data_IF_079422469689
#
_entry.id   IF_079422469689
#
_cell.length_a   1.000
_cell.length_b   1.000
_cell.length_c   1.000
_cell.angle_alpha   90.00
_cell.angle_beta   90.00
_cell.angle_gamma   90.00
#
_symmetry.space_group_name_H-M   'P 1'
#
loop_
_entity.id
_entity.type
_entity.pdbx_description
1 polymer ?
#
# COMPACT_ATOMS: atom_id res chain seq x y z
N UNK A 1 2.55 -19.87 -28.61
CA UNK A 1 2.42 -18.83 -27.89
C UNK A 1 2.23 -19.70 -26.45
N UNK A 2 2.73 -18.85 -25.61
CA UNK A 2 2.46 -19.46 -23.96
C UNK A 2 1.04 -19.82 -23.37
N UNK A 3 0.40 -20.46 -23.07
CA UNK A 3 -0.71 -20.49 -22.32
C UNK A 3 -0.89 -19.30 -21.38
N UNK A 4 -1.97 -18.72 -20.90
CA UNK A 4 -1.94 -17.83 -19.76
C UNK A 4 -1.51 -18.15 -18.42
N UNK A 5 -1.35 -19.81 -17.93
CA UNK A 5 -1.16 -20.36 -16.91
C UNK A 5 0.57 -20.38 -17.14
N UNK A 6 1.07 -20.60 -18.01
CA UNK A 6 2.56 -20.95 -18.11
C UNK A 6 3.07 -19.18 -18.16
N UNK A 7 2.38 -18.35 -18.43
CA UNK A 7 2.88 -17.03 -18.57
C UNK A 7 3.26 -16.48 -17.16
N UNK A 8 1.84 -17.12 -16.28
CA UNK A 8 2.16 -16.11 -15.12
C UNK A 8 2.54 -16.98 -14.41
N UNK A 9 2.97 -18.56 -14.03
CA UNK A 9 3.96 -19.23 -13.33
C UNK A 9 4.95 -18.92 -13.64
N UNK A 10 5.62 -18.04 -14.21
CA UNK A 10 7.52 -18.10 -14.92
C UNK A 10 7.25 -16.29 -14.27
N UNK A 11 6.00 -15.76 -14.44
CA UNK A 11 5.98 -14.36 -13.35
C UNK A 11 6.10 -14.47 -11.37
N UNK A 12 5.51 -15.79 -11.24
CA UNK A 12 5.26 -15.95 -10.07
C UNK A 12 6.37 -16.42 -9.42
N UNK A 13 7.55 -17.47 -10.35
CA UNK A 13 8.24 -17.94 -9.84
C UNK A 13 9.34 -16.10 -9.30
N UNK A 14 9.36 -15.48 -9.87
CA UNK A 14 10.11 -14.22 -9.85
C UNK A 14 9.94 -13.31 -8.77
N UNK A 15 8.28 -13.18 -8.30
CA UNK A 15 7.73 -12.67 -7.27
C UNK A 15 7.36 -13.21 -6.43
N UNK A 16 7.71 -14.40 -5.96
CA UNK A 16 7.72 -15.35 -4.76
C UNK A 16 7.77 -14.56 -3.54
N UNK A 17 8.80 -14.05 -2.74
CA UNK A 17 9.27 -13.37 -1.85
C UNK A 17 8.33 -12.28 -1.67
N UNK A 18 7.23 -12.00 -2.73
CA UNK A 18 5.97 -10.65 -2.42
C UNK A 18 5.03 -11.23 -1.82
N UNK A 19 4.91 -12.68 -1.88
CA UNK A 19 3.59 -13.22 -1.18
C UNK A 19 3.63 -13.16 0.31
N UNK A 20 2.53 -13.22 0.74
CA UNK A 20 2.14 -13.48 1.94
C UNK A 20 1.90 -14.67 2.04
N UNK A 21 2.77 -15.85 3.21
CA UNK A 21 1.99 -16.83 3.30
C UNK A 21 0.82 -17.32 3.57
N UNK A 22 -0.16 -18.30 2.70
CA UNK A 22 -1.31 -18.54 2.78
C UNK A 22 -1.68 -19.05 4.36
N UNK A 23 -1.37 -19.53 5.34
CA UNK A 23 -1.40 -19.64 6.50
C UNK A 23 -1.43 -18.08 7.67
N UNK A 24 -1.27 -17.59 6.87
CA UNK A 24 -1.27 -15.72 7.52
C UNK A 24 -1.92 -15.29 6.36
N UNK A 25 -2.89 -15.53 5.44
CA UNK A 25 -4.17 -14.75 4.81
C UNK A 25 -5.03 -13.94 5.62
N UNK A 26 -5.41 -12.70 5.40
CA UNK A 26 -6.47 -12.56 5.93
C UNK A 26 -7.34 -12.57 4.52
N UNK A 27 -8.60 -12.15 4.52
CA UNK A 27 -9.96 -11.62 3.51
C UNK A 27 -8.90 -11.02 2.61
N UNK A 28 -7.95 -9.76 3.02
CA UNK A 28 -7.59 -8.73 1.80
C UNK A 28 -6.91 -9.39 0.88
N UNK A 29 -6.10 -11.02 1.49
CA UNK A 29 -4.84 -11.69 0.80
C UNK A 29 -5.58 -12.49 -0.02
N UNK A 30 -6.70 -12.71 0.24
CA UNK A 30 -7.38 -13.90 -0.67
C UNK A 30 -7.61 -13.03 -1.51
N UNK A 31 -8.43 -11.72 -1.50
CA UNK A 31 -8.24 -11.15 -3.02
C UNK A 31 -6.98 -10.81 -4.09
N UNK A 32 -5.93 -10.50 -3.36
CA UNK A 32 -4.22 -10.11 -3.93
C UNK A 32 -4.20 -11.48 -4.46
N UNK A 33 -3.99 -12.55 -3.81
CA UNK A 33 -3.36 -13.45 -4.05
C UNK A 33 -4.19 -14.79 -5.05
N UNK A 34 -5.47 -14.86 -4.43
CA UNK A 34 -6.53 -16.22 -4.91
C UNK A 34 -6.88 -15.95 -6.27
N UNK A 35 -6.79 -14.87 -6.93
CA UNK A 35 -7.59 -14.90 -8.19
C UNK A 35 -5.85 -14.73 -9.57
N UNK A 36 -6.37 -15.91 -10.57
CA UNK A 36 -5.44 -16.68 -11.24
C UNK A 36 -5.54 -15.57 -12.55
N UNK A 37 -6.08 -14.75 -12.73
CA UNK A 37 -6.37 -13.70 -13.99
C UNK A 37 -7.36 -12.71 -13.31
N UNK A 38 -6.93 -11.33 -12.71
CA UNK A 38 -7.52 -10.27 -11.78
C UNK A 38 -8.42 -9.72 -12.93
N UNK A 39 -8.43 -9.92 -14.66
CA UNK A 39 -9.36 -9.29 -14.92
C UNK A 39 -10.42 -10.41 -15.95
N UNK A 40 -10.26 -11.77 -15.47
CA UNK A 40 -11.28 -12.93 -15.67
C UNK A 40 -11.84 -13.87 -14.64
N UNK A 41 -12.49 -12.61 -13.57
CA UNK A 41 -12.67 -13.05 -12.49
C UNK A 41 -14.79 -12.92 -12.81
N UNK A 42 -15.47 -13.60 -12.51
CA UNK A 42 -16.72 -13.56 -12.32
C UNK A 42 -17.07 -12.15 -11.35
N UNK A 43 -18.55 -11.66 -12.07
CA UNK A 43 -18.84 -10.51 -11.04
C UNK A 43 -19.14 -10.58 -9.80
N UNK A 44 -19.99 -12.36 -9.89
CA UNK A 44 -20.30 -12.76 -8.11
C UNK A 44 -19.60 -12.97 -7.59
N UNK A 45 -18.33 -13.64 -7.50
CA UNK A 45 -16.86 -13.79 -7.18
C UNK A 45 -15.77 -12.52 -6.87
N UNK A 46 -16.40 -11.97 -7.68
CA UNK A 46 -15.57 -10.45 -7.33
C UNK A 46 -16.13 -9.63 -6.42
N UNK A 47 -17.73 -9.90 -6.38
CA UNK A 47 -18.45 -9.13 -5.07
C UNK A 47 -18.32 -9.94 -3.91
N UNK A 48 -18.28 -10.96 -3.76
CA UNK A 48 -18.12 -11.53 -2.69
C UNK A 48 -16.36 -11.28 -1.90
N UNK A 49 -15.46 -11.71 -3.02
CA UNK A 49 -13.97 -11.36 -2.75
C UNK A 49 -14.03 -10.04 -1.63
N UNK A 50 -14.76 -8.86 -2.45
CA UNK A 50 -14.81 -7.66 -2.32
C UNK A 50 -15.39 -7.26 -0.88
N UNK A 51 -16.55 -7.79 -0.88
CA UNK A 51 -17.33 -7.49 0.77
C UNK A 51 -16.81 -8.26 1.84
N UNK A 52 -16.05 -9.77 1.46
CA UNK A 52 -15.37 -10.14 2.97
C UNK A 52 -13.76 -9.17 3.33
N UNK A 53 -13.63 -8.41 2.18
CA UNK A 53 -12.12 -8.17 2.23
C UNK A 53 -12.35 -6.68 2.78
N UNK A 54 -13.37 -5.59 2.68
CA UNK A 54 -13.89 -4.38 2.91
C UNK A 54 -14.33 -4.44 4.22
N UNK A 55 -15.25 -6.07 4.87
CA UNK A 55 -15.82 -5.85 6.17
C UNK A 55 -14.91 -6.52 7.18
N UNK A 56 -13.62 -7.17 6.63
CA UNK A 56 -12.49 -7.55 7.25
C UNK A 56 -11.74 -6.22 7.79
N UNK A 57 -11.40 -5.21 6.77
CA UNK A 57 -10.78 -4.37 6.69
C UNK A 57 -11.82 -3.10 7.77
N UNK A 58 -12.69 -2.82 7.71
CA UNK A 58 -13.52 -2.21 8.46
C UNK A 58 -13.31 -2.73 9.87
N UNK A 59 -13.45 -3.87 10.47
CA UNK A 59 -13.59 -4.56 11.18
C UNK A 59 -12.39 -4.31 12.35
N UNK A 60 -11.00 -4.43 11.41
CA UNK A 60 -9.94 -3.78 12.02
C UNK A 60 -9.06 -2.70 12.08
N UNK A 61 -9.75 -2.06 11.45
CA UNK A 61 -9.65 -0.33 11.25
C UNK A 61 -10.31 -0.01 12.90
N UNK A 62 -11.67 -0.67 13.06
CA UNK A 62 -12.58 0.08 13.74
C UNK A 62 -11.78 -0.78 15.32
N UNK A 63 -10.96 -2.12 15.39
CA UNK A 63 -10.61 -2.53 16.83
C UNK A 63 -9.21 -1.68 16.47
N UNK A 64 -8.56 -1.37 15.93
CA UNK A 64 -7.20 -1.26 15.85
C UNK A 64 -6.73 0.05 15.64
N UNK A 65 -7.30 0.90 15.34
CA UNK A 65 -7.10 2.40 15.14
C UNK A 65 -7.43 3.46 16.17
N UNK A 66 -7.19 4.01 16.68
CA UNK A 66 -7.90 4.95 17.67
C UNK A 66 -8.89 5.97 17.55
N UNK A 67 -8.45 6.61 16.24
CA UNK A 67 -9.38 8.02 15.61
C UNK A 67 -10.61 7.06 14.86
N UNK A 68 -10.15 6.03 14.03
CA UNK A 68 -11.12 5.80 13.48
C UNK A 68 -12.19 5.21 14.33
N UNK A 69 -11.96 4.30 15.95
CA UNK A 69 -12.66 3.97 16.16
C UNK A 69 -13.70 4.80 17.05
N UNK A 70 -12.90 5.83 17.13
CA UNK A 70 -13.95 7.18 18.11
C UNK A 70 -14.76 7.68 16.93
N UNK A 71 -14.26 8.21 15.56
CA UNK A 71 -15.06 8.53 14.77
C UNK A 71 -16.61 7.16 14.47
N UNK A 72 -16.20 5.97 14.09
CA UNK A 72 -17.27 5.17 14.09
C UNK A 72 -18.13 5.08 15.23
N UNK A 73 -17.78 5.38 16.62
CA UNK A 73 -18.82 5.39 17.72
C UNK A 73 -19.38 6.63 17.36
N UNK A 74 -18.80 7.98 17.66
CA UNK A 74 -19.47 8.92 17.37
C UNK A 74 -20.95 9.03 16.24
N UNK A 75 -20.55 8.31 15.08
CA UNK A 75 -21.80 7.90 14.34
C UNK A 75 -22.02 6.86 14.20
N UNK A 76 -21.98 5.44 15.91
CA UNK A 76 -23.31 4.91 15.83
C UNK A 76 -22.59 3.72 15.08
N UNK A 77 -21.63 3.64 14.56
CA UNK A 77 -21.74 2.27 13.38
C UNK A 77 -20.52 1.22 13.92
N UNK A 78 -20.69 0.09 14.22
CA UNK A 78 -20.31 -1.03 14.43
C UNK A 78 -19.71 -2.27 12.98
N UNK A 79 -19.11 -3.09 13.40
CA UNK A 79 -18.86 -3.93 12.81
C UNK A 79 -19.89 -4.85 12.80
N UNK A 80 -21.03 -5.38 13.03
CA UNK A 80 -21.73 -6.00 12.95
C UNK A 80 -22.54 -5.90 12.15
N UNK A 81 -23.28 -4.40 12.04
CA UNK A 81 -24.00 -3.41 11.45
C UNK A 81 -23.43 -3.93 9.14
N UNK A 82 -22.05 -4.23 9.76
CA UNK A 82 -21.98 -4.69 8.09
C UNK A 82 -22.54 -6.35 7.75
N UNK A 83 -23.58 -6.66 7.09
CA UNK A 83 -23.76 -7.91 6.80
C UNK A 83 -24.16 -8.49 5.65
N UNK A 84 -24.63 -7.54 4.90
CA UNK A 84 -24.57 -7.68 3.02
C UNK A 84 -23.85 -6.32 2.40
N UNK A 85 -23.67 -6.75 1.17
CA UNK A 85 -23.51 -5.67 0.14
C UNK A 85 -23.60 -4.08 0.39
N UNK A 86 -24.90 -4.07 0.68
CA UNK A 86 -25.59 -2.81 0.26
C UNK A 86 -25.47 -1.77 2.03
N UNK A 87 -24.81 -3.00 3.02
CA UNK A 87 -24.15 -2.11 4.34
C UNK A 87 -23.01 -1.21 3.84
N UNK A 88 -22.14 -1.95 3.14
CA UNK A 88 -21.34 -0.79 3.01
C UNK A 88 -21.19 0.68 2.86
N UNK A 89 -21.79 1.17 2.75
CA UNK A 89 -22.28 2.69 2.70
C UNK A 89 -22.40 3.01 3.83
N UNK A 90 -22.34 2.15 5.24
CA UNK A 90 -23.10 2.75 6.60
C UNK A 90 -21.26 2.59 6.88
N UNK A 91 -20.34 2.71 5.98
CA UNK A 91 -18.82 2.41 6.78
C UNK A 91 -18.53 3.80 6.71
N UNK A 92 -17.62 4.82 8.15
CA UNK A 92 -17.57 6.37 7.81
C UNK A 92 -16.43 6.42 6.98
N UNK A 93 -16.57 7.43 6.22
CA UNK A 93 -15.53 8.07 4.91
C UNK A 93 -14.93 9.08 6.19
N UNK A 94 -13.49 8.95 6.01
CA UNK A 94 -12.52 9.48 6.27
C UNK A 94 -11.89 11.04 4.78
N UNK A 95 -12.41 12.28 5.15
CA UNK A 95 -11.82 12.81 3.86
C UNK A 95 -10.48 13.24 3.57
N UNK A 96 -9.87 13.61 2.69
CA UNK A 96 -8.23 13.70 2.31
C UNK A 96 -8.37 14.53 3.09
N UNK A 97 -8.51 15.62 3.22
CA UNK A 97 -8.07 16.84 4.21
C UNK A 97 -7.64 16.69 5.53
N UNK A 98 -8.28 15.27 6.19
CA UNK A 98 -7.63 14.89 7.63
C UNK A 98 -6.27 14.80 7.13
N UNK A 99 -5.99 13.80 5.79
CA UNK A 99 -4.57 13.15 6.06
C UNK A 99 -3.17 14.66 5.43
N UNK A 100 -3.73 15.28 5.34
CA UNK A 100 -3.28 16.86 4.71
C UNK A 100 -2.99 17.77 5.83
N UNK A 101 -3.71 17.56 7.15
CA UNK A 101 -3.82 18.47 8.18
C UNK A 101 -2.90 18.10 9.14
N UNK A 102 -1.25 18.01 8.71
CA UNK A 102 -0.69 16.90 9.43
C UNK A 102 0.14 18.05 10.13
N UNK A 103 0.78 17.97 11.18
CA UNK A 103 1.49 19.03 12.38
C UNK A 103 2.60 19.70 11.19
N UNK A 104 3.11 21.02 11.79
CA UNK A 104 4.44 21.22 10.65
C UNK A 104 5.56 20.89 11.70
N UNK A 105 5.58 21.36 13.02
CA UNK A 105 6.39 20.79 13.81
C UNK A 105 6.80 19.17 13.72
N UNK A 106 8.02 18.60 13.83
CA UNK A 106 8.25 16.94 13.88
C UNK A 106 7.75 16.85 15.00
N UNK A 107 7.47 16.97 16.17
CA UNK A 107 7.03 16.33 17.11
C UNK A 107 5.71 15.99 17.37
N UNK A 108 4.92 17.02 16.95
CA UNK A 108 3.42 16.70 16.45
C UNK A 108 3.29 15.73 15.77
N UNK A 109 4.17 16.07 14.20
CA UNK A 109 4.56 15.09 13.19
C UNK A 109 4.49 13.72 13.23
N UNK A 110 5.04 13.33 14.36
CA UNK A 110 5.85 12.00 14.76
C UNK A 110 4.32 11.26 15.47
N UNK A 111 3.80 12.55 16.15
CA UNK A 111 2.62 11.78 17.34
C UNK A 111 1.32 11.31 16.08
N UNK A 112 0.96 12.77 15.23
CA UNK A 112 0.18 11.79 14.03
C UNK A 112 0.17 11.13 13.49
N UNK A 113 1.28 10.68 12.93
CA UNK A 113 1.68 9.48 12.21
C UNK A 113 1.33 8.79 13.05
N UNK A 114 1.83 8.39 14.67
CA UNK A 114 1.77 7.14 15.33
C UNK A 114 0.05 7.17 15.63
N UNK A 115 -0.63 7.91 15.61
CA UNK A 115 -2.56 8.13 15.87
C UNK A 115 -3.18 7.85 14.35
N UNK A 116 -2.69 7.90 12.83
CA UNK A 116 -3.19 7.19 11.86
C UNK A 116 -2.53 5.97 11.26
N UNK A 117 -1.74 5.14 12.01
CA UNK A 117 -1.63 4.11 11.97
C UNK A 117 -2.12 2.73 12.63
N UNK A 118 -2.92 1.80 11.82
CA UNK A 118 -3.42 0.47 12.17
C UNK A 118 -2.61 -0.15 12.51
N UNK A 119 -2.93 -0.60 14.26
CA UNK A 119 -1.96 -1.55 14.33
C UNK A 119 -1.19 -1.48 15.28
N UNK A 120 -0.50 -2.36 15.37
CA UNK A 120 0.86 -2.09 16.72
C UNK A 120 1.96 -1.39 16.42
N UNK A 121 2.46 -0.28 16.68
CA UNK A 121 3.41 0.53 16.26
C UNK A 121 4.81 -0.20 16.82
N UNK A 122 5.97 -0.07 15.83
CA UNK A 122 7.19 -0.59 16.55
C UNK A 122 7.87 0.30 17.45
N UNK A 123 8.94 0.19 18.04
CA UNK A 123 9.42 1.31 19.06
C UNK A 123 10.20 1.93 18.28
N UNK A 124 10.23 3.04 18.09
CA UNK A 124 10.18 4.24 17.08
C UNK A 124 11.16 5.13 18.20
N UNK A 125 12.24 4.95 17.70
CA UNK A 125 13.24 6.07 18.83
C UNK A 125 13.37 7.81 17.66
N UNK A 126 12.83 8.57 18.18
CA UNK A 126 13.14 9.96 17.71
C UNK A 126 14.47 10.67 17.84
N UNK A 127 15.47 10.40 16.87
CA UNK A 127 17.24 10.97 17.46
C UNK A 127 17.25 11.98 17.86
N UNK A 128 16.37 12.81 17.38
CA UNK A 128 16.69 14.48 17.31
C UNK A 128 16.02 15.23 18.06
N UNK A 129 16.39 16.32 18.82
CA UNK A 129 15.85 16.66 19.95
C UNK A 129 14.78 17.98 19.34
N UNK A 130 15.13 18.30 18.08
CA UNK A 130 14.02 19.27 17.32
C UNK A 130 14.10 18.63 16.26
N UNK A 131 13.30 17.47 15.53
CA UNK A 131 13.39 17.10 13.95
C UNK A 131 12.61 17.85 13.42
N UNK A 132 13.18 17.45 11.82
CA UNK A 132 12.33 17.87 11.28
C UNK A 132 10.96 16.44 10.34
N UNK A 133 10.18 16.95 9.91
CA UNK A 133 9.23 16.08 8.99
C UNK A 133 10.31 14.77 8.45
N UNK A 134 10.96 15.27 7.77
CA UNK A 134 12.01 14.42 7.01
C UNK A 134 12.99 13.38 8.04
N UNK A 135 13.12 13.94 9.42
CA UNK A 135 13.71 13.09 10.07
C UNK A 135 13.20 12.19 10.92
N UNK A 136 11.88 12.70 11.31
CA UNK A 136 10.87 12.05 11.63
C UNK A 136 10.33 10.75 10.44
N UNK A 137 10.39 11.01 9.03
CA UNK A 137 10.36 9.81 8.26
C UNK A 137 11.15 8.86 8.31
N UNK A 138 12.73 9.02 8.54
CA UNK A 138 13.94 8.65 8.34
C UNK A 138 13.63 7.75 9.66
N UNK A 139 13.37 8.01 10.75
CA UNK A 139 13.10 7.63 12.37
C UNK A 139 12.28 6.40 12.30
N UNK A 140 10.96 6.52 11.74
CA UNK A 140 9.81 5.91 11.34
C UNK A 140 10.33 4.44 10.56
N UNK A 141 11.13 4.99 9.43
CA UNK A 141 11.61 3.94 8.36
C UNK A 141 12.58 3.03 8.89
N UNK A 142 13.35 3.39 9.62
CA UNK A 142 14.49 2.66 10.52
C UNK A 142 13.89 1.64 11.70
N UNK A 143 12.62 2.48 11.92
CA UNK A 143 11.86 0.93 12.68
C UNK A 143 10.98 0.02 12.37
N UNK A 144 11.14 -0.03 11.12
CA UNK A 144 10.78 -1.25 10.18
C UNK A 144 9.23 -1.01 9.78
N UNK A 145 9.23 0.59 9.23
CA UNK A 145 7.52 0.82 9.00
C UNK A 145 8.69 1.06 7.71
N UNK A 146 7.34 1.60 6.89
CA UNK A 146 7.67 2.75 5.57
C UNK A 146 6.75 3.71 5.32
N UNK A 147 6.99 5.11 5.71
CA UNK A 147 6.17 6.01 5.56
C UNK A 147 6.31 6.93 4.40
N UNK A 148 4.71 6.28 3.34
CA UNK A 148 5.13 6.78 2.16
C UNK A 148 4.66 8.68 2.15
N UNK A 149 4.49 8.69 0.55
CA UNK A 149 3.71 9.96 0.52
C UNK A 149 3.20 10.31 -1.15
N UNK A 150 2.30 10.88 -1.24
CA UNK A 150 1.51 11.26 -2.81
C UNK A 150 2.18 11.96 -3.16
N UNK A 151 1.87 12.09 -4.42
CA UNK A 151 2.48 12.99 -5.22
C UNK A 151 2.23 14.55 -5.25
N UNK A 152 1.48 14.99 -4.52
CA UNK A 152 1.12 16.07 -4.06
C UNK A 152 0.28 17.29 -5.02
N UNK A 153 -0.61 16.51 -6.40
CA UNK A 153 -1.29 17.20 -7.12
C UNK A 153 -2.35 18.38 -6.96
N UNK A 154 -2.56 18.37 -5.35
CA UNK A 154 -3.59 19.37 -4.87
C UNK A 154 -3.07 20.18 -4.08
N UNK A 155 -1.26 20.35 -4.27
CA UNK A 155 -0.46 20.99 -3.23
C UNK A 155 0.05 20.72 -2.12
N UNK A 156 -0.69 19.77 -1.62
CA UNK A 156 0.18 19.05 -0.26
C UNK A 156 -0.21 18.02 -0.16
N UNK A 157 1.16 17.34 0.41
CA UNK A 157 1.26 15.48 -0.35
C UNK A 157 0.48 15.35 1.06
N UNK A 158 -0.13 13.73 1.18
CA UNK A 158 -0.56 13.61 2.35
C UNK A 158 0.51 12.01 2.81
N UNK A 159 1.13 11.81 3.84
CA UNK A 159 2.00 11.32 4.71
C UNK A 159 1.00 9.96 5.07
N UNK A 160 1.28 8.51 5.14
CA UNK A 160 1.10 7.02 4.85
C UNK A 160 2.21 5.93 5.98
N UNK A 161 1.98 6.04 6.97
CA UNK A 161 2.97 5.11 7.63
C UNK A 161 2.67 3.46 7.12
N UNK A 162 3.29 2.57 6.71
CA UNK A 162 2.80 1.26 6.29
C UNK A 162 4.05 0.12 6.90
N UNK A 163 3.28 -1.29 6.85
CA UNK A 163 4.26 -2.14 7.64
C UNK A 163 4.69 -2.99 5.91
N UNK A 164 5.46 -3.74 6.30
CA UNK A 164 6.24 -4.24 5.23
C UNK A 164 5.20 -5.32 4.26
N UNK A 165 4.34 -5.87 5.06
CA UNK A 165 3.35 -6.99 4.54
C UNK A 165 2.27 -5.86 3.74
N UNK A 166 1.81 -4.59 3.94
CA UNK A 166 1.06 -4.39 3.11
C UNK A 166 1.89 -3.38 2.08
N UNK A 167 2.98 -3.45 2.19
CA UNK A 167 4.71 -2.88 1.23
C UNK A 167 4.11 -4.42 0.10
N UNK A 168 4.60 -5.11 0.36
CA UNK A 168 4.92 -6.86 -0.14
C UNK A 168 3.47 -7.09 -0.74
N UNK A 169 2.08 -6.65 -0.39
CA UNK A 169 0.65 -6.80 -0.78
C UNK A 169 0.78 -6.17 -2.46
N UNK A 170 0.94 -4.88 -2.17
CA UNK A 170 1.03 -3.94 -3.16
C UNK A 170 1.69 -4.21 -3.84
N UNK A 171 3.31 -4.04 -3.59
CA UNK A 171 4.23 -4.70 -4.69
C UNK A 171 4.00 -5.97 -5.58
N UNK A 172 3.24 -6.78 -5.01
CA UNK A 172 2.66 -8.00 -5.66
C UNK A 172 1.41 -7.56 -6.32
N UNK A 173 0.98 -7.28 -5.97
CA UNK A 173 -0.85 -7.00 -6.90
C UNK A 173 -0.36 -5.76 -8.20
N UNK A 174 0.78 -4.75 -7.96
CA UNK A 174 1.08 -4.21 -8.88
C UNK A 174 1.56 -5.64 -10.38
N UNK A 175 2.31 -5.39 -9.96
CA UNK A 175 3.37 -6.68 -10.89
C UNK A 175 2.45 -7.59 -11.46
N UNK A 176 1.39 -8.62 -10.66
CA UNK A 176 0.52 -9.06 -11.25
C UNK A 176 -0.56 -8.46 -11.67
N UNK A 177 -0.80 -7.44 -11.56
CA UNK A 177 -1.92 -6.72 -12.75
C UNK A 177 -1.25 -6.37 -13.68
N UNK A 178 -0.06 -5.75 -13.91
CA UNK A 178 0.51 -5.27 -14.87
C UNK A 178 0.92 -6.30 -16.34
N UNK A 179 1.69 -7.53 -15.49
CA UNK A 179 2.49 -8.79 -16.25
C UNK A 179 0.44 -9.27 -16.98
N UNK A 180 -0.41 -9.32 -16.11
CA UNK A 180 -1.40 -9.99 -16.76
C UNK A 180 -2.31 -9.30 -17.37
N UNK A 181 -2.16 -7.49 -17.52
CA UNK A 181 -2.77 -6.71 -18.52
C UNK A 181 -1.94 -7.14 -19.90
N UNK A 182 -1.04 -7.23 -19.77
CA UNK A 182 0.35 -7.16 -20.68
C UNK A 182 0.67 -8.65 -21.64
N UNK A 183 -0.40 -9.37 -20.79
CA UNK A 183 -0.46 -11.04 -21.81
C UNK A 183 -0.81 -10.97 -23.40
N UNK A 184 -0.19 -11.66 -24.40
CA UNK A 184 0.57 -12.78 -24.41
C UNK A 184 2.27 -11.66 -24.20
N UNK A 185 2.63 -10.16 -24.07
CA UNK A 185 3.43 -9.88 -24.52
C UNK A 185 4.52 -10.09 -23.31
N UNK A 186 4.59 -9.84 -21.92
CA UNK A 186 5.63 -10.01 -21.34
C UNK A 186 6.39 -10.67 -21.40
N UNK A 187 7.94 -10.65 -21.76
CA UNK A 187 8.80 -11.47 -21.09
C UNK A 187 9.91 -11.31 -20.38
N UNK A 188 10.29 -12.05 -19.57
CA UNK A 188 11.83 -11.47 -18.14
C UNK A 188 12.97 -10.87 -19.35
N UNK A 189 13.03 -11.25 -20.30
CA UNK A 189 14.54 -10.62 -21.15
C UNK A 189 14.29 -9.61 -21.96
N UNK A 190 13.02 -8.42 -21.28
CA UNK A 190 12.66 -7.41 -21.57
C UNK A 190 14.17 -6.82 -21.24
N UNK A 191 13.92 -5.38 -21.83
CA UNK A 191 14.97 -4.01 -21.24
C UNK A 191 13.47 -3.32 -20.62
N UNK A 192 13.77 -2.39 -19.51
CA UNK A 192 12.55 -1.76 -18.99
C UNK A 192 13.54 -0.26 -18.52
N UNK A 193 13.16 0.76 -19.82
CA UNK A 193 13.95 1.93 -19.36
C UNK A 193 12.68 2.89 -18.27
N UNK A 194 13.65 3.06 -17.10
CA UNK A 194 12.58 4.18 -16.19
C UNK A 194 13.52 5.55 -16.22
N UNK A 195 12.70 6.40 -16.21
CA UNK A 195 13.09 7.94 -16.01
C UNK A 195 14.14 8.12 -14.66
N UNK A 196 13.12 7.96 -13.59
CA UNK A 196 13.56 7.61 -12.48
C UNK A 196 13.72 6.67 -11.39
N UNK A 197 14.58 6.09 -10.58
CA UNK A 197 14.90 5.25 -9.17
C UNK A 197 13.73 5.31 -8.48
N UNK A 198 13.09 4.02 -8.77
CA UNK A 198 11.99 3.52 -8.08
C UNK A 198 12.23 3.87 -6.19
N UNK A 199 13.59 2.98 -6.05
CA UNK A 199 13.85 3.05 -4.43
C UNK A 199 14.31 4.26 -3.65
N UNK A 200 14.79 4.88 -4.33
CA UNK A 200 15.45 6.45 -4.06
C UNK A 200 14.30 7.27 -3.50
N UNK A 201 12.76 6.77 -3.40
CA UNK A 201 11.66 7.78 -3.38
C UNK A 201 11.31 7.27 -2.04
N UNK A 202 10.08 8.37 -1.03
CA UNK A 202 9.20 7.89 -0.04
C UNK A 202 7.65 8.17 -0.88
N UNK A 203 7.96 8.04 -2.47
CA UNK A 203 6.46 8.02 -2.73
C UNK A 203 6.01 6.39 -3.34
N UNK A 204 4.78 6.72 -3.04
CA UNK A 204 4.03 5.70 -2.67
C UNK A 204 3.94 4.46 -3.81
N UNK A 205 4.30 5.50 -5.12
CA UNK A 205 4.26 4.15 -6.42
C UNK A 205 5.50 4.13 -6.31
N UNK A 206 6.66 4.81 -5.78
CA UNK A 206 8.04 4.50 -5.92
C UNK A 206 8.41 3.25 -5.31
N UNK A 207 7.91 3.38 -4.14
CA UNK A 207 8.08 2.07 -2.95
C UNK A 207 7.17 0.70 -3.50
N UNK A 208 5.75 0.87 -3.69
CA UNK A 208 5.08 -0.25 -4.37
C UNK A 208 5.67 -0.41 -5.35
N UNK A 209 5.90 -0.17 -6.55
CA UNK A 209 6.15 -0.26 -8.09
C UNK A 209 7.48 -0.64 -8.16
N UNK A 210 8.56 -0.80 -6.92
CA UNK A 210 10.07 -1.12 -6.98
C UNK A 210 10.36 -2.39 -7.92
N UNK A 211 8.60 -3.35 -7.75
CA UNK A 211 8.99 -4.46 -7.92
C UNK A 211 8.57 -4.42 -9.56
N UNK A 212 8.64 -3.42 -10.22
CA UNK A 212 8.40 -3.94 -11.43
C UNK A 212 9.60 -3.58 -12.18
N UNK A 213 11.26 -3.44 -11.31
CA UNK A 213 12.28 -3.47 -11.68
C UNK A 213 12.70 -4.98 -11.91
N UNK A 214 12.04 -5.62 -11.08
CA UNK A 214 12.41 -7.05 -10.90
C UNK A 214 12.33 -8.21 -12.13
N UNK A 215 10.82 -7.62 -12.65
CA UNK A 215 9.89 -8.98 -13.35
C UNK A 215 10.40 -8.63 -14.71
N UNK A 216 11.46 -7.82 -14.91
CA UNK A 216 12.44 -7.71 -16.16
C UNK A 216 13.82 -8.17 -16.31
N UNK A 217 14.68 -8.59 -17.40
CA UNK A 217 16.20 -8.94 -16.73
C UNK A 217 16.91 -7.16 -17.10
N UNK A 218 16.70 -6.41 -17.58
CA UNK A 218 17.48 -5.60 -17.56
C UNK A 218 16.83 -4.00 -17.19
N UNK A 219 17.28 -3.24 -16.67
CA UNK A 219 16.57 -1.80 -15.95
C UNK A 219 17.38 -1.11 -16.47
N UNK A 220 17.17 -0.09 -17.47
CA UNK A 220 18.34 1.19 -17.55
C UNK A 220 17.37 2.61 -16.76
N UNK A 221 17.92 3.14 -15.83
CA UNK A 221 17.21 4.18 -14.85
C UNK A 221 18.24 5.68 -15.68
N UNK A 222 17.36 6.48 -16.39
CA UNK A 222 17.80 8.11 -16.79
C UNK A 222 18.29 8.82 -15.25
N UNK A 223 17.95 8.85 -14.36
CA UNK A 223 18.04 9.51 -13.28
C UNK A 223 17.74 9.02 -11.67
N UNK A 224 19.30 9.19 -10.92
CA UNK A 224 18.97 8.46 -9.68
C UNK A 224 19.08 9.54 -8.76
N UNK A 225 17.92 10.21 -8.42
CA UNK A 225 17.47 11.34 -7.69
C UNK A 225 16.85 10.75 -6.66
N UNK A 226 16.71 11.05 -5.21
CA UNK A 226 15.78 11.25 -3.90
C UNK A 226 14.87 12.45 -3.85
N UNK A 227 14.02 11.86 -4.17
CA UNK A 227 12.67 13.04 -4.23
C UNK A 227 12.29 12.85 -2.80
N UNK A 228 12.47 14.30 -2.36
CA UNK A 228 12.27 14.65 -1.24
C UNK A 228 10.99 15.13 -1.18
N UNK A 229 10.09 15.50 0.21
CA UNK A 229 8.80 16.02 -0.49
C UNK A 229 8.87 17.77 -0.79
N UNK A 230 9.98 18.55 -0.12
CA UNK A 230 10.55 19.82 -0.90
C UNK A 230 10.44 20.15 -2.28
N UNK A 231 10.98 19.19 -2.75
CA UNK A 231 11.15 19.09 -4.47
C UNK A 231 9.58 18.40 -5.68
N UNK A 232 8.26 18.46 -5.05
CA UNK A 232 7.87 17.92 -5.51
C UNK A 232 6.32 19.17 -5.35
N UNK A 233 6.59 20.36 -4.99
CA UNK A 233 5.60 21.31 -4.49
C UNK A 233 5.28 22.30 -6.48
#
# INVERSE_FOLDING_TARGET
MKSFDEYIKEFEKIIEKYKIPKSKWTPQDEVVYSPRDPFRISLKETEELRFKALKYSFAHHYKNNTFYNKLCKEKGIKPDDIKKPSDLTKIPLIPDKFFKDYPEDGKSFAMWLSNIYTGKLPEIYIKKRNPKTEDVIDDFNTSGLTVTLSSGTSGRHTFIPRDADTIRRASYSIAKNIVSMLYPFWEYNMTMYKQTEPSGTNRWVGKAGTVITEIVKEVRVGTKIKITPKMVR
#
